data_IF_369558329106
#
_entry.id   IF_369558329106
#
_cell.length_a   1.000
_cell.length_b   1.000
_cell.length_c   1.000
_cell.angle_alpha   90.00
_cell.angle_beta   90.00
_cell.angle_gamma   90.00
#
_symmetry.space_group_name_H-M   'P 1'
#
loop_
_entity.id
_entity.type
_entity.pdbx_description
1 polymer ?
#
# COMPACT_ATOMS: atom_id res chain seq x y z
N UNK A 1 -10.16 1.91 -3.99
CA UNK A 1 -10.48 3.57 -4.02
C UNK A 1 -10.10 3.94 -2.80
N UNK A 2 -9.87 5.46 -2.97
CA UNK A 2 -10.18 6.46 -1.60
C UNK A 2 -11.22 6.66 -0.99
N UNK A 3 -11.61 5.94 0.31
CA UNK A 3 -13.15 6.45 0.28
C UNK A 3 -13.60 8.05 0.77
N UNK A 4 -12.57 8.55 0.70
CA UNK A 4 -12.84 10.21 1.05
C UNK A 4 -13.39 10.92 -0.38
N UNK A 5 -13.14 9.97 -1.38
CA UNK A 5 -13.37 10.90 -2.44
C UNK A 5 -14.82 10.29 -3.60
N UNK A 6 -15.41 9.24 -2.75
CA UNK A 6 -16.76 8.78 -3.07
C UNK A 6 -17.82 9.92 -2.84
N UNK A 7 -18.83 9.11 -3.76
CA UNK A 7 -19.95 10.40 -3.41
C UNK A 7 -20.92 10.12 -2.40
N UNK A 8 -21.27 10.89 -1.67
CA UNK A 8 -22.18 11.21 -0.36
C UNK A 8 -23.18 10.04 -0.08
N UNK A 9 -23.78 9.68 -0.55
CA UNK A 9 -24.54 8.11 -0.82
C UNK A 9 -23.49 7.03 -0.25
N UNK A 10 -22.74 6.67 -1.20
CA UNK A 10 -21.85 5.61 -0.83
C UNK A 10 -21.08 5.92 0.59
N UNK A 11 -20.56 7.35 0.95
CA UNK A 11 -19.96 7.76 2.60
C UNK A 11 -21.32 7.34 3.69
N UNK A 12 -22.62 7.68 3.67
CA UNK A 12 -23.60 7.51 4.15
C UNK A 12 -23.83 5.60 4.20
N UNK A 13 -23.89 5.50 3.13
CA UNK A 13 -23.62 3.37 3.31
C UNK A 13 -22.60 2.93 4.33
N UNK A 14 -21.27 3.43 4.15
CA UNK A 14 -20.17 2.89 4.87
C UNK A 14 -20.06 3.45 6.50
N UNK A 15 -20.56 4.97 6.60
CA UNK A 15 -20.46 5.11 7.91
C UNK A 15 -21.73 4.89 9.22
N UNK A 16 -23.04 4.77 8.37
CA UNK A 16 -23.97 5.12 9.12
C UNK A 16 -24.95 4.14 9.46
N UNK A 17 -25.09 2.65 7.62
CA UNK A 17 -25.38 1.50 8.04
C UNK A 17 -24.77 0.56 8.62
N UNK A 18 -25.09 0.20 9.71
CA UNK A 18 -24.56 -0.67 10.62
C UNK A 18 -25.18 -2.66 10.46
N UNK A 19 -25.80 -2.34 9.60
CA UNK A 19 -26.39 -3.91 9.53
C UNK A 19 -26.07 -4.76 8.86
N UNK A 20 -24.85 -4.51 7.55
CA UNK A 20 -24.11 -5.67 6.99
C UNK A 20 -22.90 -6.10 7.61
N UNK A 21 -22.27 -5.56 8.63
CA UNK A 21 -20.73 -5.57 9.05
C UNK A 21 -20.85 -7.16 9.45
N UNK A 22 -19.55 -7.84 8.63
CA UNK A 22 -19.36 -9.35 9.23
C UNK A 22 -17.70 -8.62 9.91
N UNK A 23 -17.80 -9.02 11.23
CA UNK A 23 -16.61 -8.76 12.25
C UNK A 23 -16.11 -10.34 11.96
N UNK A 24 -14.15 -9.86 11.78
CA UNK A 24 -13.18 -11.26 12.26
C UNK A 24 -12.44 -10.45 12.90
N UNK A 25 -12.52 -11.75 13.84
CA UNK A 25 -11.81 -11.34 15.46
C UNK A 25 -10.60 -12.45 15.44
N UNK A 26 -9.09 -12.87 15.93
CA UNK A 26 -8.59 -13.11 16.43
C UNK A 26 -9.00 -14.38 18.04
N UNK A 27 -7.79 -15.37 18.23
CA UNK A 27 -8.32 -16.35 19.04
C UNK A 27 -8.69 -15.98 20.25
N UNK A 28 -8.14 -14.70 20.37
CA UNK A 28 -8.37 -14.00 21.95
C UNK A 28 -9.86 -13.07 21.94
N UNK A 29 -11.03 -13.39 20.65
CA UNK A 29 -11.42 -12.24 20.56
C UNK A 29 -11.72 -10.62 20.11
N UNK A 30 -9.89 -10.26 20.14
CA UNK A 30 -9.97 -8.98 19.64
C UNK A 30 -10.24 -8.70 18.29
N UNK A 31 -11.13 -7.74 17.64
CA UNK A 31 -11.52 -7.14 16.79
C UNK A 31 -10.07 -7.57 15.53
N UNK A 32 -10.12 -7.81 14.52
CA UNK A 32 -8.73 -7.56 13.68
C UNK A 32 -9.25 -6.77 12.60
N UNK A 33 -10.42 -7.11 12.30
CA UNK A 33 -11.09 -6.05 11.21
C UNK A 33 -12.61 -6.11 10.55
N UNK A 34 -13.12 -5.68 10.78
CA UNK A 34 -14.77 -5.74 10.01
C UNK A 34 -15.04 -5.62 8.62
N UNK A 35 -15.46 -5.90 8.06
CA UNK A 35 -16.19 -5.74 6.25
C UNK A 35 -17.41 -6.08 6.05
N UNK A 36 -18.02 -5.19 5.16
CA UNK A 36 -18.92 -5.36 4.49
C UNK A 36 -18.97 -5.01 2.79
N UNK A 37 -19.84 -5.89 2.19
CA UNK A 37 -19.73 -5.63 0.48
C UNK A 37 -21.12 -5.11 -0.19
N UNK A 38 -21.19 -4.76 -1.56
CA UNK A 38 -22.26 -4.69 -2.02
C UNK A 38 -21.66 -5.17 -3.75
N UNK A 39 -22.54 -5.76 -4.31
CA UNK A 39 -22.70 -5.96 -5.92
C UNK A 39 -23.57 -4.91 -6.58
N UNK A 40 -23.55 -3.97 -7.11
CA UNK A 40 -24.52 -2.72 -8.07
C UNK A 40 -23.66 -2.46 -9.02
N UNK A 41 -24.29 -1.23 -10.45
CA UNK A 41 -23.75 -0.96 -11.19
C UNK A 41 -23.37 0.35 -10.92
N UNK A 42 -22.30 0.68 -11.36
CA UNK A 42 -21.58 2.32 -10.49
C UNK A 42 -21.38 2.63 -12.07
N UNK A 43 -21.62 4.51 -12.48
CA UNK A 43 -21.44 4.45 -13.39
C UNK A 43 -20.21 5.18 -13.39
N UNK A 44 -19.65 5.48 -14.65
CA UNK A 44 -18.18 6.04 -14.82
C UNK A 44 -18.21 6.94 -16.01
N UNK A 45 -17.78 7.92 -15.84
CA UNK A 45 -17.42 8.96 -17.18
C UNK A 45 -15.98 9.20 -17.71
N UNK A 46 -16.31 8.89 -19.10
CA UNK A 46 -14.95 8.75 -19.95
C UNK A 46 -14.91 9.74 -20.99
N UNK A 47 -14.18 10.36 -21.38
CA UNK A 47 -13.80 11.36 -21.59
C UNK A 47 -13.08 10.59 -23.34
N UNK A 48 -13.77 10.48 -24.99
CA UNK A 48 -13.68 9.90 -25.94
C UNK A 48 -13.83 10.96 -26.85
N UNK A 49 -13.18 11.13 -27.76
CA UNK A 49 -13.05 11.98 -29.12
C UNK A 49 -13.95 13.43 -28.13
N UNK A 50 -13.42 14.19 -27.45
CA UNK A 50 -13.65 15.25 -26.44
C UNK A 50 -15.31 15.36 -25.94
N UNK A 51 -15.83 14.27 -26.34
CA UNK A 51 -17.00 14.22 -25.76
C UNK A 51 -17.45 13.20 -23.95
N UNK A 52 -17.84 13.76 -23.32
CA UNK A 52 -18.11 12.59 -21.87
C UNK A 52 -19.01 11.81 -22.49
N UNK A 53 -19.07 10.46 -22.00
CA UNK A 53 -19.77 9.25 -22.41
C UNK A 53 -19.69 8.83 -21.10
N UNK A 54 -20.82 8.69 -20.42
CA UNK A 54 -21.04 7.44 -19.47
C UNK A 54 -21.71 6.33 -19.28
N UNK A 55 -20.67 5.20 -18.92
CA UNK A 55 -20.95 4.22 -18.95
C UNK A 55 -21.43 3.35 -17.54
N UNK A 56 -22.23 2.25 -17.55
CA UNK A 56 -22.43 1.58 -16.01
C UNK A 56 -21.68 0.27 -16.12
N UNK A 57 -21.07 -0.30 -14.81
CA UNK A 57 -19.88 -1.27 -14.69
C UNK A 57 -20.82 -2.06 -13.41
N UNK A 58 -21.13 -2.88 -13.67
CA UNK A 58 -21.41 -3.79 -12.36
C UNK A 58 -19.92 -3.96 -11.63
N UNK A 59 -20.25 -3.54 -10.51
CA UNK A 59 -18.88 -3.97 -9.80
C UNK A 59 -19.24 -4.63 -8.21
N UNK A 60 -18.12 -5.53 -7.90
CA UNK A 60 -17.97 -5.60 -6.28
C UNK A 60 -17.80 -4.77 -5.78
N UNK A 61 -17.99 -4.10 -4.72
CA UNK A 61 -17.38 -2.91 -3.67
C UNK A 61 -17.28 -3.91 -1.82
N UNK A 62 -16.00 -3.71 -1.72
CA UNK A 62 -15.48 -4.42 -0.51
C UNK A 62 -15.30 -3.09 0.26
N UNK A 63 -15.79 -2.76 1.27
CA UNK A 63 -15.36 -2.04 2.22
C UNK A 63 -15.22 -2.56 3.52
N UNK A 64 -13.21 -1.97 4.27
CA UNK A 64 -13.37 -2.99 5.11
C UNK A 64 -12.95 -1.91 6.06
N UNK A 65 -12.75 -1.97 7.83
CA UNK A 65 -12.14 -0.83 8.93
C UNK A 65 -11.60 -1.95 9.47
N UNK A 66 -9.93 -1.15 10.12
CA UNK A 66 -9.53 -2.41 10.60
C UNK A 66 -8.77 -0.98 11.83
N UNK A 67 -9.22 -1.16 13.00
CA UNK A 67 -9.18 -0.56 14.15
C UNK A 67 -7.93 -0.19 15.04
N UNK A 68 -6.43 -1.00 14.58
CA UNK A 68 -5.41 -0.80 14.63
C UNK A 68 -4.73 0.02 13.61
N UNK A 69 -4.82 0.07 12.47
CA UNK A 69 -5.05 0.65 11.13
C UNK A 69 -5.33 2.93 12.03
N UNK A 70 -7.07 2.45 11.80
CA UNK A 70 -7.46 3.72 12.49
C UNK A 70 -6.58 4.11 13.90
N UNK A 71 -6.31 3.46 14.82
CA UNK A 71 -5.67 4.59 15.60
C UNK A 71 -4.52 4.85 15.30
N UNK A 72 -3.42 4.17 14.32
CA UNK A 72 -2.00 4.81 13.78
C UNK A 72 -2.64 5.63 12.74
N UNK A 73 -3.75 5.82 11.99
CA UNK A 73 -3.66 7.35 11.06
C UNK A 73 -4.16 8.20 12.09
N UNK A 74 -5.02 7.84 13.30
CA UNK A 74 -5.55 9.30 14.27
C UNK A 74 -4.40 9.55 14.53
N UNK A 75 -3.11 8.93 14.92
CA UNK A 75 -2.49 9.56 15.61
C UNK A 75 -0.97 10.11 14.67
N UNK A 76 -1.34 9.56 13.75
CA UNK A 76 -0.32 10.36 12.28
C UNK A 76 -1.20 11.74 12.24
N UNK A 77 -2.21 11.73 12.02
CA UNK A 77 -3.10 12.92 12.09
C UNK A 77 -2.77 13.95 12.93
N UNK A 78 -2.75 13.31 14.08
CA UNK A 78 -2.25 14.15 15.39
C UNK A 78 -1.51 14.78 15.42
N UNK A 79 -0.36 14.06 15.23
CA UNK A 79 0.79 14.33 15.18
C UNK A 79 1.40 15.71 13.90
N UNK A 80 0.51 15.47 12.58
CA UNK A 80 0.33 16.31 11.62
C UNK A 80 -0.19 17.92 11.84
N UNK A 81 -1.33 17.58 12.74
CA UNK A 81 -2.20 18.99 13.42
C UNK A 81 -1.44 19.47 13.96
N UNK A 82 -0.39 19.01 15.06
CA UNK A 82 0.56 19.49 15.93
C UNK A 82 1.34 20.37 15.01
N UNK A 83 2.32 19.89 14.15
CA UNK A 83 3.10 20.57 13.20
C UNK A 83 2.60 21.92 12.65
N UNK A 84 1.46 21.66 12.17
CA UNK A 84 0.75 22.39 11.84
C UNK A 84 0.35 23.90 12.87
N UNK A 85 -0.24 23.67 13.56
CA UNK A 85 -0.41 24.35 15.21
C UNK A 85 1.00 25.05 14.99
N UNK A 86 2.09 24.70 15.45
CA UNK A 86 3.14 25.54 15.45
C UNK A 86 3.55 26.08 14.30
N UNK A 87 3.53 25.69 12.92
CA UNK A 87 3.68 27.11 11.82
C UNK A 87 2.67 28.13 11.38
N UNK A 88 1.46 27.65 12.14
CA UNK A 88 0.40 28.70 12.46
C UNK A 88 0.80 29.87 13.34
N UNK A 89 1.33 29.38 14.72
CA UNK A 89 1.93 30.18 15.98
C UNK A 89 3.12 31.22 15.03
N UNK A 90 3.87 30.44 14.43
CA UNK A 90 5.60 30.79 13.83
C UNK A 90 5.59 31.95 12.59
N UNK A 91 3.92 31.87 12.16
CA UNK A 91 3.58 32.68 11.09
C UNK A 91 4.60 32.17 10.10
N UNK A 92 4.42 30.95 9.84
CA UNK A 92 5.64 30.39 8.47
C UNK A 92 4.85 30.64 7.41
N UNK A 93 5.66 31.02 6.17
CA UNK A 93 5.66 31.10 4.86
C UNK A 93 4.77 29.63 4.27
N UNK A 94 4.18 30.37 3.28
CA UNK A 94 2.50 29.12 2.42
C UNK A 94 3.80 27.88 2.39
N UNK A 95 4.77 28.18 1.43
CA UNK A 95 5.55 27.31 1.07
C UNK A 95 5.86 25.97 2.07
N UNK A 96 6.35 26.84 3.35
CA UNK A 96 6.53 25.76 4.37
C UNK A 96 5.90 24.98 5.19
N UNK A 97 4.82 24.97 4.87
CA UNK A 97 3.41 24.00 5.18
C UNK A 97 3.47 22.99 4.45
N UNK A 98 3.38 22.85 3.14
CA UNK A 98 3.85 21.49 2.67
C UNK A 98 2.63 20.64 2.48
N UNK A 99 2.66 19.53 2.14
CA UNK A 99 1.01 18.37 3.07
C UNK A 99 0.69 18.94 3.99
N UNK A 100 0.99 19.64 5.20
CA UNK A 100 0.36 20.33 5.91
C UNK A 100 -1.08 21.36 6.14
N UNK A 101 -0.95 21.78 4.43
CA UNK A 101 -1.36 23.23 4.21
C UNK A 101 -3.00 22.60 3.76
N UNK A 102 -2.95 21.27 3.63
CA UNK A 102 -4.53 20.83 3.74
C UNK A 102 -5.66 20.96 4.88
N UNK A 103 -4.76 21.39 6.71
CA UNK A 103 -5.42 21.27 7.63
C UNK A 103 -5.09 22.58 7.60
N UNK A 104 -5.29 23.50 7.05
CA UNK A 104 -4.86 24.68 7.67
C UNK A 104 -5.63 25.81 6.35
N UNK A 105 -6.23 26.79 6.63
CA UNK A 105 -7.20 27.70 6.19
C UNK A 105 -6.18 28.76 5.85
N UNK A 106 -5.78 29.66 4.97
CA UNK A 106 -4.90 30.78 4.30
C UNK A 106 -5.58 32.08 4.40
N UNK A 107 -5.74 33.08 5.53
CA UNK A 107 -6.55 33.99 5.04
C UNK A 107 -6.18 35.50 4.51
N UNK A 108 -4.88 35.22 4.06
CA UNK A 108 -4.49 36.62 3.52
C UNK A 108 -3.58 35.64 1.92
N UNK A 109 -3.99 36.09 0.48
CA UNK A 109 -3.14 35.81 -0.61
C UNK A 109 -1.67 36.77 -0.56
N UNK A 110 -1.26 37.67 -0.13
CA UNK A 110 -0.26 38.40 -0.37
C UNK A 110 0.63 38.87 0.53
N UNK A 111 1.49 37.96 1.06
CA UNK A 111 2.76 38.05 1.86
C UNK A 111 4.13 37.34 2.55
N UNK A 112 4.44 37.68 3.00
CA UNK A 112 5.86 37.09 3.23
C UNK A 112 5.05 36.07 4.14
N UNK A 113 4.25 36.53 5.30
CA UNK A 113 3.65 35.55 6.27
C UNK A 113 2.43 35.53 6.12
N UNK A 114 1.72 34.39 6.36
CA UNK A 114 0.48 33.94 6.27
C UNK A 114 -0.33 33.91 7.38
N UNK A 115 -1.54 34.62 7.59
CA UNK A 115 -2.23 34.75 8.55
C UNK A 115 -2.87 33.33 7.99
N UNK A 116 -2.44 32.45 8.77
CA UNK A 116 -3.29 30.95 9.10
C UNK A 116 -3.50 30.15 9.93
N UNK A 117 -5.33 29.72 10.24
CA UNK A 117 -6.11 29.01 10.87
C UNK A 117 -5.91 27.82 10.74
N UNK A 118 -6.55 26.95 11.55
CA UNK A 118 -6.34 25.31 11.42
C UNK A 118 -7.98 24.91 11.27
N UNK A 119 -8.00 24.72 10.05
CA UNK A 119 -9.35 24.05 9.09
C UNK A 119 -10.13 22.61 10.03
N UNK A 120 -10.62 22.52 11.16
CA UNK A 120 -11.46 21.85 12.28
C UNK A 120 -11.73 20.99 10.96
N UNK A 121 -12.62 21.23 10.01
CA UNK A 121 -13.97 20.51 9.58
C UNK A 121 -12.97 19.63 8.13
N UNK A 122 -11.88 19.94 7.60
CA UNK A 122 -10.71 19.09 7.05
C UNK A 122 -10.32 17.80 7.97
N UNK A 123 -10.27 18.32 9.22
CA UNK A 123 -9.54 17.24 10.14
C UNK A 123 -10.75 15.87 10.71
N UNK A 124 -11.65 17.09 11.14
CA UNK A 124 -12.87 15.69 11.29
C UNK A 124 -13.26 15.03 10.21
N UNK A 125 -12.88 14.75 9.03
CA UNK A 125 -13.70 14.34 7.70
C UNK A 125 -12.54 13.65 7.61
N UNK A 126 -11.08 14.11 7.57
CA UNK A 126 -10.07 12.81 7.89
C UNK A 126 -10.07 11.83 9.04
N UNK A 127 -10.16 12.15 10.23
CA UNK A 127 -10.79 11.29 11.29
C UNK A 127 -12.09 10.24 11.30
N UNK A 128 -12.81 11.10 10.48
CA UNK A 128 -14.40 10.12 10.12
C UNK A 128 -13.92 8.61 9.46
N UNK A 129 -12.80 8.92 8.65
CA UNK A 129 -12.83 7.77 7.70
C UNK A 129 -11.12 6.88 7.68
N UNK A 130 -10.57 7.30 9.06
CA UNK A 130 -9.48 6.69 9.55
C UNK A 130 -9.64 5.50 9.85
N UNK A 131 -8.68 4.10 9.54
CA UNK A 131 -9.33 2.99 9.11
C UNK A 131 -9.89 2.15 8.28
N UNK A 132 -10.80 3.36 7.66
CA UNK A 132 -11.56 2.13 6.27
C UNK A 132 -10.73 2.39 5.05
N UNK A 133 -10.62 1.21 4.06
CA UNK A 133 -10.19 1.10 2.98
C UNK A 133 -11.29 0.58 2.46
N UNK A 134 -11.67 0.29 0.68
CA UNK A 134 -12.40 0.21 -0.30
C UNK A 134 -11.41 -0.35 -1.23
N UNK A 135 -11.75 -1.68 -1.45
CA UNK A 135 -11.54 -2.30 -2.73
C UNK A 135 -12.91 -2.81 -3.41
N UNK A 136 -11.99 -2.51 -4.96
CA UNK A 136 -13.01 -2.82 -6.08
C UNK A 136 -12.71 -3.77 -6.79
N UNK A 137 -13.97 -4.63 -7.47
CA UNK A 137 -13.34 -5.71 -8.29
C UNK A 137 -14.26 -5.89 -9.50
N UNK A 138 -13.62 -6.54 -10.22
CA UNK A 138 -15.14 -7.02 -11.32
C UNK A 138 -15.46 -8.61 -10.92
N UNK A 139 -14.62 -9.45 -9.88
CA UNK A 139 -14.85 -10.69 -9.80
C UNK A 139 -16.04 -10.37 -8.48
N UNK A 140 -16.81 -10.58 -9.12
CA UNK A 140 -18.54 -10.52 -8.50
C UNK A 140 -18.63 -11.75 -7.47
N UNK A 141 -18.31 -12.80 -8.00
CA UNK A 141 -18.48 -14.19 -7.40
C UNK A 141 -17.93 -14.97 -6.34
N UNK A 142 -16.24 -13.79 -6.32
CA UNK A 142 -15.08 -14.33 -5.22
C UNK A 142 -15.31 -14.02 -3.90
N UNK A 143 -15.52 -14.88 -2.95
CA UNK A 143 -15.61 -14.79 -1.70
C UNK A 143 -15.21 -13.08 -1.40
N UNK A 144 -15.96 -12.18 -0.11
CA UNK A 144 -15.30 -11.02 0.59
C UNK A 144 -13.62 -11.07 0.85
N UNK A 145 -13.54 -12.50 1.87
CA UNK A 145 -12.56 -13.10 2.35
C UNK A 145 -11.44 -13.12 1.37
N UNK A 146 -11.65 -13.88 0.31
CA UNK A 146 -10.53 -14.22 -1.01
C UNK A 146 -10.10 -12.46 -1.35
N UNK A 147 -11.19 -11.67 -1.39
CA UNK A 147 -10.58 -10.64 -2.20
C UNK A 147 -9.92 -10.01 -1.29
N UNK A 148 -10.29 -10.00 -0.08
CA UNK A 148 -9.62 -9.17 1.10
C UNK A 148 -7.76 -10.19 1.33
N UNK A 149 -7.85 -11.21 1.23
CA UNK A 149 -7.06 -11.87 1.13
C UNK A 149 -6.03 -12.07 -0.12
N UNK A 150 -6.34 -11.58 -1.29
CA UNK A 150 -6.03 -11.59 -2.40
C UNK A 150 -5.11 -10.20 -2.86
N UNK A 151 -5.94 -9.23 -2.59
CA UNK A 151 -5.78 -7.88 -2.10
C UNK A 151 -4.57 -7.59 -1.16
N UNK A 152 -4.14 -8.00 -0.38
CA UNK A 152 -3.24 -8.02 1.21
C UNK A 152 -1.85 -9.07 0.60
N UNK A 153 -2.12 -9.39 -0.42
CA UNK A 153 -1.02 -10.68 -0.58
C UNK A 153 -0.63 -9.81 -1.99
N UNK A 154 -1.11 -9.03 -2.39
CA UNK A 154 -0.10 -8.11 -3.48
C UNK A 154 1.29 -7.87 -3.05
N UNK A 155 1.47 -7.29 -1.76
CA UNK A 155 2.29 -6.46 -1.06
C UNK A 155 3.89 -8.05 -1.58
N UNK A 156 3.23 -9.21 -1.94
CA UNK A 156 4.67 -10.23 -2.23
C UNK A 156 4.86 -9.82 -3.43
N UNK A 157 4.10 -9.46 -4.38
CA UNK A 157 4.40 -9.24 -5.63
C UNK A 157 5.64 -8.16 -5.61
N UNK A 158 5.22 -6.94 -4.89
CA UNK A 158 5.88 -5.70 -4.95
C UNK A 158 7.19 -5.95 -4.14
N UNK A 159 7.16 -6.53 -2.93
CA UNK A 159 8.41 -7.39 -2.67
C UNK A 159 9.39 -8.32 -3.22
N UNK A 160 8.77 -9.18 -4.38
CA UNK A 160 9.49 -9.84 -5.21
C UNK A 160 9.92 -8.93 -6.28
N UNK A 161 9.71 -7.70 -6.61
CA UNK A 161 9.82 -6.93 -7.82
C UNK A 161 11.04 -5.90 -6.95
N UNK A 162 10.80 -5.71 -5.26
CA UNK A 162 12.12 -4.81 -4.67
C UNK A 162 13.51 -5.77 -4.54
N UNK A 163 13.03 -7.05 -4.55
CA UNK A 163 14.68 -8.23 -4.41
C UNK A 163 14.94 -8.25 -5.75
N UNK A 164 14.11 -8.27 -6.83
CA UNK A 164 14.73 -8.09 -8.07
C UNK A 164 15.65 -6.47 -8.52
N UNK A 165 15.03 -5.50 -8.07
CA UNK A 165 15.55 -4.56 -8.14
C UNK A 165 16.86 -4.10 -7.08
N UNK A 166 17.25 -4.69 -6.19
CA UNK A 166 17.55 -4.13 -5.12
C UNK A 166 18.87 -5.27 -4.57
N UNK A 167 18.16 -6.60 -4.62
CA UNK A 167 18.77 -7.75 -4.19
C UNK A 167 20.00 -8.20 -5.19
N UNK A 168 19.61 -8.54 -6.31
CA UNK A 168 20.01 -9.35 -7.49
C UNK A 168 20.84 -8.24 -8.75
N UNK A 169 20.10 -6.45 -8.25
CA UNK A 169 20.70 -5.51 -9.05
C UNK A 169 20.63 -5.55 -10.53
N UNK A 170 18.97 -5.87 -10.61
CA UNK A 170 18.44 -6.15 -11.77
C UNK A 170 18.36 -5.02 -12.87
N UNK A 171 19.41 -3.57 -11.77
CA UNK A 171 18.66 -2.48 -12.36
C UNK A 171 20.14 -1.77 -11.94
N UNK A 172 20.72 -0.76 -12.89
CA UNK A 172 20.60 -0.58 -14.19
C UNK A 172 21.00 -1.77 -15.26
N UNK A 173 20.35 -1.96 -16.33
CA UNK A 173 20.99 -2.34 -17.66
C UNK A 173 21.60 -2.35 -17.89
N UNK A 174 22.97 -2.29 -18.58
CA UNK A 174 24.37 -2.28 -18.95
C UNK A 174 24.62 -3.15 -20.28
N UNK A 175 23.11 -3.82 -20.89
CA UNK A 175 23.02 -4.56 -21.54
C UNK A 175 22.42 -4.05 -23.21
N UNK A 176 22.79 -4.11 -24.88
CA UNK A 176 22.59 -3.76 -25.24
C UNK A 176 21.91 -4.64 -26.70
N UNK A 177 22.06 -5.71 -26.43
CA UNK A 177 21.41 -6.36 -26.99
C UNK A 177 20.01 -7.04 -27.07
N UNK A 178 18.96 -7.06 -27.19
CA UNK A 178 17.38 -7.67 -26.37
C UNK A 178 17.28 -8.98 -26.27
N UNK A 179 18.35 -9.74 -26.98
CA UNK A 179 18.32 -11.54 -26.53
C UNK A 179 18.95 -11.25 -25.08
N UNK A 180 20.27 -10.41 -25.16
CA UNK A 180 21.01 -10.17 -23.66
C UNK A 180 20.05 -9.93 -22.08
N UNK A 181 19.18 -8.50 -22.93
CA UNK A 181 18.23 -8.09 -21.87
C UNK A 181 17.15 -9.20 -21.60
N UNK A 182 16.46 -9.85 -22.42
CA UNK A 182 15.47 -11.13 -21.83
C UNK A 182 16.32 -11.78 -21.44
N UNK A 183 17.60 -12.55 -21.48
CA UNK A 183 17.98 -13.20 -20.25
C UNK A 183 18.70 -13.41 -19.15
N UNK A 184 18.96 -11.55 -19.51
CA UNK A 184 19.18 -11.16 -17.93
C UNK A 184 18.07 -11.24 -17.42
N UNK A 185 17.06 -10.43 -17.39
CA UNK A 185 15.61 -10.54 -16.52
C UNK A 185 15.20 -12.15 -16.19
N UNK A 186 15.39 -13.16 -17.25
CA UNK A 186 15.01 -14.35 -17.09
C UNK A 186 15.85 -15.26 -16.33
N UNK A 187 17.13 -14.56 -15.85
CA UNK A 187 17.49 -15.55 -14.68
C UNK A 187 17.54 -14.46 -13.56
N UNK A 188 17.30 -13.34 -13.33
CA UNK A 188 16.87 -12.64 -12.43
C UNK A 188 15.46 -12.97 -11.63
N UNK A 189 14.80 -13.32 -12.99
CA UNK A 189 13.04 -13.88 -12.22
C UNK A 189 13.31 -15.46 -11.16
N UNK A 190 13.80 -15.97 -12.58
CA UNK A 190 14.51 -17.74 -11.92
C UNK A 190 15.12 -17.56 -10.40
N UNK A 191 15.88 -16.55 -9.72
CA UNK A 191 16.89 -16.62 -9.01
C UNK A 191 15.72 -15.90 -7.68
N UNK A 192 15.04 -15.04 -7.97
CA UNK A 192 13.59 -14.58 -7.33
C UNK A 192 13.03 -15.42 -6.79
N UNK A 193 11.93 -16.70 -8.27
CA UNK A 193 11.37 -17.58 -7.48
C UNK A 193 12.19 -18.99 -6.88
N UNK A 194 13.26 -19.21 -6.95
CA UNK A 194 13.90 -20.07 -6.09
C UNK A 194 13.89 -19.13 -5.07
N UNK A 195 14.34 -18.34 -4.54
CA UNK A 195 14.43 -17.78 -2.93
C UNK A 195 12.89 -17.83 -2.75
N UNK A 196 12.06 -17.47 -3.55
CA UNK A 196 10.70 -17.65 -2.83
C UNK A 196 10.31 -19.22 -2.52
N UNK A 197 10.44 -20.22 -3.27
CA UNK A 197 10.22 -21.01 -2.69
C UNK A 197 11.03 -21.73 -1.77
N UNK A 198 12.36 -21.20 -1.60
CA UNK A 198 13.16 -21.61 -0.34
C UNK A 198 12.34 -21.21 0.83
N UNK A 199 12.43 -19.44 1.08
CA UNK A 199 11.67 -18.45 1.90
C UNK A 199 9.97 -19.43 2.39
N UNK A 200 9.37 -19.48 1.54
CA UNK A 200 8.11 -20.05 1.89
C UNK A 200 7.88 -21.73 2.21
N UNK A 201 8.44 -22.53 1.67
CA UNK A 201 8.84 -23.96 1.41
C UNK A 201 9.19 -24.78 1.86
N UNK A 202 10.80 -24.30 2.25
CA UNK A 202 11.45 -25.10 3.14
C UNK A 202 11.55 -24.25 4.41
N UNK A 203 11.82 -22.90 4.31
CA UNK A 203 11.89 -21.75 6.05
C UNK A 203 10.54 -21.51 6.65
N UNK A 204 9.65 -22.49 5.96
CA UNK A 204 7.89 -21.44 6.33
C UNK A 204 8.11 -20.42 6.54
N UNK A 205 8.60 -19.03 5.59
CA UNK A 205 8.45 -17.85 6.17
C UNK A 205 8.74 -17.04 7.47
N UNK A 206 9.89 -17.89 8.36
CA UNK A 206 10.42 -17.35 9.39
C UNK A 206 11.67 -16.89 9.53
N UNK A 207 12.23 -16.12 8.20
CA UNK A 207 13.28 -15.67 7.72
C UNK A 207 12.70 -14.56 6.69
N UNK A 208 13.17 -13.35 6.87
CA UNK A 208 13.07 -12.19 5.79
C UNK A 208 14.30 -12.46 4.48
N UNK A 209 13.31 -11.96 3.49
CA UNK A 209 14.16 -12.32 2.08
C UNK A 209 15.72 -11.49 2.72
N UNK A 210 16.09 -9.96 2.86
CA UNK A 210 16.71 -9.58 3.60
C UNK A 210 17.83 -10.55 4.45
N UNK A 211 17.63 -11.74 5.48
CA UNK A 211 18.03 -12.00 6.15
C UNK A 211 18.49 -13.63 5.26
N UNK A 212 18.04 -13.95 4.27
CA UNK A 212 18.47 -15.03 3.09
C UNK A 212 19.72 -14.88 2.47
N UNK A 213 19.45 -13.28 1.64
CA UNK A 213 19.72 -13.13 0.60
C UNK A 213 21.21 -13.06 1.67
N UNK A 214 21.69 -12.30 3.19
CA UNK A 214 22.63 -12.02 3.66
C UNK A 214 23.25 -13.11 4.15
N UNK A 215 22.47 -14.29 4.15
CA UNK A 215 23.20 -15.61 4.41
C UNK A 215 24.04 -16.08 3.43
N UNK A 216 22.96 -16.42 2.46
CA UNK A 216 23.81 -16.61 0.44
C UNK A 216 24.83 -16.20 0.74
N UNK A 217 25.18 -14.93 0.56
CA UNK A 217 25.89 -13.79 0.29
C UNK A 217 27.35 -14.18 1.44
N UNK A 218 27.21 -14.66 2.58
CA UNK A 218 28.07 -14.94 3.42
C UNK A 218 28.75 -16.34 3.59
N UNK A 219 27.65 -17.03 2.88
CA UNK A 219 28.28 -18.52 2.32
C UNK A 219 29.45 -18.58 1.74
N UNK A 220 30.62 -19.15 1.71
CA UNK A 220 31.32 -19.53 1.00
C UNK A 220 31.54 -21.09 0.80
N UNK A 221 31.81 -21.21 -0.43
CA UNK A 221 31.98 -22.62 -0.67
C UNK A 221 33.44 -23.13 -1.42
N UNK A 222 34.34 -23.54 0.19
CA UNK A 222 35.64 -23.92 -0.40
C UNK A 222 35.70 -25.51 -0.73
N UNK A 223 36.06 -25.58 -2.30
CA UNK A 223 36.74 -26.68 -3.05
C UNK A 223 37.76 -26.64 -2.23
N UNK A 224 37.76 -27.97 -1.69
CA UNK A 224 39.49 -28.89 -1.36
C UNK A 224 39.62 -29.64 -2.73
N UNK A 225 40.33 -28.71 -3.80
CA UNK A 225 41.26 -29.66 -4.71
C UNK A 225 42.22 -30.52 -3.53
N UNK A 226 41.59 -32.06 -3.78
CA UNK A 226 42.84 -32.64 -2.75
C UNK A 226 44.67 -32.69 -3.77
N UNK A 227 45.33 -31.93 -3.02
CA UNK A 227 46.41 -32.15 -3.34
C UNK A 227 47.18 -33.24 -2.83
N UNK A 228 47.03 -34.15 -3.80
CA UNK A 228 47.63 -35.78 -3.96
C UNK A 228 49.37 -35.42 -3.49
N UNK A 229 49.42 -35.60 -2.25
CA UNK A 229 50.91 -35.93 -1.67
C UNK A 229 51.32 -36.64 -2.48
N UNK A 230 52.34 -36.62 -2.83
CA UNK A 230 53.38 -37.58 -4.05
C UNK A 230 54.31 -38.12 -2.28
N UNK A 231 53.45 -39.20 -2.55
CA UNK A 231 54.37 -40.61 -1.97
C UNK A 231 55.86 -40.47 -2.42
N UNK A 232 57.34 -39.93 -2.43
CA UNK A 232 58.47 -40.36 -2.81
C UNK A 232 59.10 -41.73 -1.55
#
# INVERSE_FOLDING_TARGET
KSVKSLPEKEKTWILLDNDDWKDVRSRDGTLLYRYKSCVEKFPYTFEIDDKKKTLCFTEKRLVTYNPKLASKKKYEIAKQIEKARNLCYSQAKRSEYGDLGKYVDFIDEDGEKAKASINESMIEKELKFAGYNMLVTSEKDMDDIDIYNTYHNLWRIEESFRIMKSDLDARPVFLQKENSIKGHFLICYLAVLLERIFQFKILDNQYSTHQIMKFIRSFKAVSYTHLRAHET
#
